data_IF_182876455149
#
_entry.id   IF_182876455149
#
_cell.length_a   1.000
_cell.length_b   1.000
_cell.length_c   1.000
_cell.angle_alpha   90.00
_cell.angle_beta   90.00
_cell.angle_gamma   90.00
#
_symmetry.space_group_name_H-M   'P 1'
#
loop_
_entity.id
_entity.type
_entity.pdbx_description
1 polymer ?
#
# COMPACT_ATOMS: atom_id res chain seq x y z
N UNK A 1 -24.55 -13.06 24.25
CA UNK A 1 -25.56 -12.57 24.14
C UNK A 1 -26.01 -12.76 22.82
N UNK A 2 -27.26 -12.42 22.62
CA UNK A 2 -27.78 -12.90 21.31
C UNK A 2 -28.21 -12.32 20.22
N UNK A 3 -27.31 -12.25 19.34
CA UNK A 3 -27.49 -11.60 18.04
C UNK A 3 -28.64 -11.12 17.43
N UNK A 4 -28.84 -9.52 17.40
CA UNK A 4 -29.94 -9.42 16.69
C UNK A 4 -30.49 -9.43 15.32
N UNK A 5 -31.71 -9.91 15.29
CA UNK A 5 -32.03 -9.81 13.74
C UNK A 5 -31.68 -8.78 12.77
N UNK A 6 -30.76 -9.07 11.51
CA UNK A 6 -30.56 -8.15 10.75
C UNK A 6 -31.94 -7.52 9.65
N UNK A 7 -32.99 -8.47 9.34
CA UNK A 7 -34.17 -7.80 9.34
C UNK A 7 -34.79 -6.96 10.35
N UNK A 8 -33.81 -6.24 11.59
CA UNK A 8 -34.93 -5.44 12.59
C UNK A 8 -34.72 -4.10 11.87
N UNK A 9 -35.60 -3.92 11.31
CA UNK A 9 -35.60 -2.05 10.82
C UNK A 9 -35.55 -1.26 11.79
N UNK A 10 -35.25 -0.98 13.20
CA UNK A 10 -34.36 -0.32 14.17
C UNK A 10 -32.96 -0.14 14.21
N UNK A 11 -33.30 -1.05 13.40
CA UNK A 11 -31.06 -0.78 13.04
C UNK A 11 -30.90 0.04 11.55
N UNK A 12 -30.07 0.64 12.39
CA UNK A 12 -29.82 1.23 10.79
C UNK A 12 -29.13 0.68 9.78
N UNK A 13 -29.36 0.53 8.55
CA UNK A 13 -28.86 -0.12 7.67
C UNK A 13 -27.39 -1.00 7.21
N UNK A 14 -26.61 0.15 7.77
CA UNK A 14 -25.61 -0.43 8.30
C UNK A 14 -25.12 -1.67 9.14
N UNK A 15 -25.97 -1.57 10.35
CA UNK A 15 -25.79 -2.45 11.35
C UNK A 15 -26.57 -3.66 10.91
N UNK A 16 -27.45 -4.05 10.19
CA UNK A 16 -27.96 -4.63 8.91
C UNK A 16 -27.38 -5.63 8.19
N UNK A 17 -26.88 -4.35 7.72
CA UNK A 17 -25.81 -5.16 6.80
C UNK A 17 -24.29 -5.84 7.41
N UNK A 18 -24.35 -5.81 8.52
CA UNK A 18 -23.10 -6.33 9.35
C UNK A 18 -23.67 -7.61 9.77
N UNK A 19 -24.84 -7.57 9.97
CA UNK A 19 -25.58 -8.85 10.54
C UNK A 19 -25.87 -9.89 9.74
N UNK A 20 -26.56 -9.14 8.09
CA UNK A 20 -26.46 -10.11 7.07
C UNK A 20 -25.58 -10.79 6.31
N UNK A 21 -24.08 -10.25 6.51
CA UNK A 21 -22.60 -10.33 6.35
C UNK A 21 -22.19 -12.00 6.96
N UNK A 22 -22.99 -11.43 8.36
CA UNK A 22 -22.72 -12.92 9.93
C UNK A 22 -23.66 -13.91 9.17
N UNK A 23 -24.73 -13.67 9.47
CA UNK A 23 -25.62 -14.42 9.74
C UNK A 23 -26.23 -15.33 8.16
N UNK A 24 -25.94 -15.04 7.36
CA UNK A 24 -26.43 -15.34 5.48
C UNK A 24 -25.23 -15.17 4.90
N UNK A 25 -24.23 -14.34 4.59
CA UNK A 25 -23.18 -14.92 3.45
C UNK A 25 -21.91 -15.79 4.24
N UNK A 26 -21.72 -15.38 6.02
CA UNK A 26 -20.61 -16.43 6.27
C UNK A 26 -19.30 -16.06 6.44
N UNK A 27 -18.65 -15.98 6.89
CA UNK A 27 -16.97 -15.56 6.48
C UNK A 27 -16.64 -16.61 5.46
N UNK A 28 -15.22 -16.31 4.92
CA UNK A 28 -15.18 -16.92 3.54
C UNK A 28 -15.87 -17.05 2.19
N UNK A 29 -16.66 -16.42 2.49
CA UNK A 29 -18.24 -16.58 0.73
C UNK A 29 -18.02 -15.42 0.52
N UNK A 30 -18.31 -15.47 -0.91
CA UNK A 30 -18.56 -14.83 -2.07
C UNK A 30 -20.21 -14.12 -1.95
N UNK A 31 -20.44 -12.79 -2.56
CA UNK A 31 -21.62 -12.45 -2.32
C UNK A 31 -21.67 -11.30 -3.40
N UNK A 32 -23.05 -11.25 -3.89
CA UNK A 32 -22.79 -10.02 -4.89
C UNK A 32 -23.85 -8.82 -5.11
N UNK A 33 -23.44 -8.03 -5.73
CA UNK A 33 -24.26 -6.61 -5.61
C UNK A 33 -26.05 -6.48 -5.68
N UNK A 34 -26.07 -7.91 -6.64
CA UNK A 34 -27.76 -8.01 -6.63
C UNK A 34 -28.16 -9.06 -5.27
N UNK A 35 -27.33 -10.09 -4.64
CA UNK A 35 -28.11 -10.26 -3.22
C UNK A 35 -27.59 -9.31 -2.27
N UNK A 36 -27.07 -8.11 -2.00
CA UNK A 36 -27.38 -7.38 -1.24
C UNK A 36 -28.87 -6.44 -1.25
N UNK A 37 -29.33 -6.29 -3.00
CA UNK A 37 -30.04 -5.59 -3.31
C UNK A 37 -31.36 -6.10 -2.70
N UNK A 38 -31.45 -7.53 -3.21
CA UNK A 38 -32.45 -8.67 -2.97
C UNK A 38 -32.50 -8.63 -0.98
N UNK A 39 -31.31 -8.56 -0.30
CA UNK A 39 -31.74 -8.48 1.29
C UNK A 39 -32.08 -7.06 1.81
N UNK A 40 -31.93 -6.08 0.93
CA UNK A 40 -32.51 -4.98 1.59
C UNK A 40 -33.37 -4.12 0.50
N UNK A 41 -34.35 -4.85 0.41
CA UNK A 41 -35.40 -4.26 -0.85
C UNK A 41 -35.88 -2.69 -0.28
N UNK A 42 -35.85 -1.97 -1.38
CA UNK A 42 -36.36 -0.75 -1.28
C UNK A 42 -35.31 0.32 -0.51
N UNK A 43 -34.40 0.09 -0.39
CA UNK A 43 -32.90 0.96 0.80
C UNK A 43 -32.40 1.55 -0.69
N UNK A 44 -31.77 2.29 -1.08
CA UNK A 44 -31.12 2.90 -2.06
C UNK A 44 -30.03 3.08 -1.02
N UNK A 45 -28.64 2.50 -2.12
CA UNK A 45 -27.28 2.66 -1.53
C UNK A 45 -26.84 1.80 -0.58
N UNK A 46 -28.11 0.52 -0.16
CA UNK A 46 -27.34 -0.65 0.72
C UNK A 46 -26.11 -0.90 0.36
N UNK A 47 -25.76 -1.62 -1.25
CA UNK A 47 -24.09 -1.55 -1.16
C UNK A 47 -22.80 -0.56 -0.45
N UNK A 48 -23.59 0.74 -0.69
CA UNK A 48 -22.40 1.68 -0.03
C UNK A 48 -22.27 1.33 1.44
N UNK A 49 -23.70 0.74 2.31
CA UNK A 49 -23.50 0.18 3.48
C UNK A 49 -23.12 -0.71 4.22
N UNK A 50 -22.93 -1.68 3.03
CA UNK A 50 -21.57 -2.88 2.44
C UNK A 50 -20.07 -2.00 2.82
N UNK A 51 -19.87 -1.07 1.99
CA UNK A 51 -18.74 -0.53 1.76
C UNK A 51 -18.06 0.14 3.41
N UNK A 52 -19.25 1.04 3.57
CA UNK A 52 -18.76 1.25 5.03
C UNK A 52 -18.44 0.64 6.19
N UNK A 53 -18.52 -0.01 6.12
CA UNK A 53 -18.65 -1.75 7.24
C UNK A 53 -16.84 -1.49 7.32
N UNK A 54 -16.17 -1.05 6.06
CA UNK A 54 -14.61 -0.99 6.00
C UNK A 54 -13.70 -0.45 7.23
N UNK A 55 -14.57 1.01 7.43
CA UNK A 55 -14.01 1.80 8.14
C UNK A 55 -14.18 0.87 9.71
N UNK A 56 -14.85 -0.14 10.17
CA UNK A 56 -15.02 -0.49 10.93
C UNK A 56 -13.84 -1.98 11.14
N UNK A 57 -12.88 -1.91 10.28
CA UNK A 57 -12.44 -3.16 10.29
C UNK A 57 -12.64 -4.38 9.83
N UNK A 58 -14.19 -4.00 8.98
CA UNK A 58 -14.37 -5.12 8.00
C UNK A 58 -13.52 -5.97 7.21
N UNK A 59 -13.29 -6.79 6.84
CA UNK A 59 -12.93 -7.48 5.86
C UNK A 59 -13.41 -7.97 4.42
N UNK A 60 -13.69 -6.86 3.24
CA UNK A 60 -14.68 -7.03 2.36
C UNK A 60 -13.51 -6.77 0.93
N UNK A 61 -12.82 -8.22 0.47
CA UNK A 61 -12.50 -7.51 -0.61
C UNK A 61 -13.18 -8.16 -1.98
N UNK A 62 -12.57 -7.15 -2.77
CA UNK A 62 -13.18 -7.20 -4.64
C UNK A 62 -12.25 -7.84 -5.38
N UNK A 63 -12.59 -7.83 -6.84
CA UNK A 63 -11.84 -7.75 -7.43
C UNK A 63 -10.43 -7.41 -7.79
N UNK A 64 -10.33 -6.06 -6.77
CA UNK A 64 -8.83 -5.37 -6.78
C UNK A 64 -7.77 -6.35 -5.74
N UNK A 65 -8.46 -6.98 -5.11
CA UNK A 65 -7.78 -7.78 -3.61
C UNK A 65 -7.61 -9.03 -4.12
N UNK A 66 -8.79 -9.75 -4.66
CA UNK A 66 -8.73 -11.28 -4.94
C UNK A 66 -9.08 -11.42 -5.99
N UNK A 67 -8.26 -11.46 -7.44
CA UNK A 67 -8.46 -11.88 -8.63
C UNK A 67 -9.55 -13.05 -9.14
N UNK A 68 -9.85 -13.99 -8.03
CA UNK A 68 -10.52 -15.12 -8.39
C UNK A 68 -11.70 -14.63 -7.97
N UNK A 69 -12.25 -13.45 -7.96
CA UNK A 69 -14.01 -13.06 -7.76
C UNK A 69 -13.78 -12.22 -9.13
N UNK A 70 -15.09 -12.18 -9.53
CA UNK A 70 -15.90 -11.27 -10.96
C UNK A 70 -15.48 -10.29 -10.44
N UNK A 71 -15.70 -9.28 -11.46
CA UNK A 71 -15.86 -7.50 -11.30
C UNK A 71 -17.21 -7.22 -10.71
N UNK A 72 -18.09 -8.19 -9.88
CA UNK A 72 -19.47 -8.21 -9.63
C UNK A 72 -19.93 -8.38 -8.36
N UNK A 73 -18.57 -9.40 -7.85
CA UNK A 73 -18.21 -10.35 -6.99
C UNK A 73 -17.16 -9.53 -5.82
N UNK A 74 -17.82 -9.90 -4.07
CA UNK A 74 -16.75 -9.40 -2.96
C UNK A 74 -17.17 -10.71 -2.27
N UNK A 75 -15.76 -10.87 -1.49
CA UNK A 75 -15.84 -12.15 -0.48
C UNK A 75 -15.97 -11.37 0.95
N UNK A 76 -16.69 -11.53 1.57
CA UNK A 76 -16.33 -11.34 3.05
C UNK A 76 -15.54 -12.46 3.82
N UNK A 77 -14.09 -11.46 3.87
CA UNK A 77 -12.95 -12.54 4.68
C UNK A 77 -13.27 -12.43 5.72
N UNK A 78 -13.12 -11.70 6.83
CA UNK A 78 -13.39 -11.37 8.45
C UNK A 78 -14.48 -10.34 8.68
N UNK A 79 -14.78 -10.79 9.90
CA UNK A 79 -15.69 -9.99 11.04
C UNK A 79 -14.65 -8.57 11.51
N UNK A 80 -15.05 -7.75 10.87
CA UNK A 80 -14.71 -6.27 12.49
C UNK A 80 -15.29 -6.40 13.37
N UNK A 81 -15.30 -4.90 14.44
CA UNK A 81 -15.91 -4.91 15.26
C UNK A 81 -17.79 -4.80 14.79
N UNK A 82 -18.49 -5.57 16.30
CA UNK A 82 -19.55 -5.81 16.09
C UNK A 82 -20.36 -4.21 16.09
N UNK A 83 -20.64 -3.54 14.86
CA UNK A 83 -21.31 -2.40 14.74
C UNK A 83 -22.57 -2.38 15.26
N UNK A 84 -23.31 -3.25 15.29
CA UNK A 84 -24.83 -3.63 16.10
C UNK A 84 -24.71 -3.42 17.77
N UNK A 85 -23.72 -3.72 18.45
CA UNK A 85 -23.44 -3.53 19.70
C UNK A 85 -23.10 -1.86 20.00
N UNK A 86 -24.06 -1.36 21.36
CA UNK A 86 -23.50 0.13 21.44
C UNK A 86 -22.41 0.82 21.88
N UNK A 87 -22.39 1.93 21.16
CA UNK A 87 -20.56 2.36 20.97
C UNK A 87 -19.69 1.93 20.41
N UNK A 88 -20.23 0.63 19.53
CA UNK A 88 -19.24 0.06 18.51
C UNK A 88 -19.11 0.26 17.03
N UNK A 89 -20.56 1.52 16.86
CA UNK A 89 -21.02 1.71 15.63
C UNK A 89 -19.74 3.37 15.95
N UNK A 90 -19.31 3.90 16.47
CA UNK A 90 -18.50 5.37 16.96
C UNK A 90 -17.48 5.04 15.52
N UNK A 91 -17.21 5.67 14.43
CA UNK A 91 -16.31 5.94 13.55
C UNK A 91 -14.86 6.33 14.36
N UNK A 92 -14.23 5.21 14.09
CA UNK A 92 -12.36 5.99 14.51
C UNK A 92 -12.50 6.11 13.42
N UNK A 93 -11.85 7.81 13.47
CA UNK A 93 -11.72 8.36 12.38
C UNK A 93 -10.18 7.99 11.78
N UNK A 94 -10.15 6.31 11.38
CA UNK A 94 -9.12 6.74 10.84
C UNK A 94 -8.60 7.15 9.17
N UNK A 95 -9.75 7.38 8.42
CA UNK A 95 -9.66 8.10 7.60
C UNK A 95 -9.06 9.55 7.58
N UNK A 96 -8.10 9.28 6.77
CA UNK A 96 -7.23 10.95 6.33
C UNK A 96 -8.06 11.75 5.31
N UNK A 97 -8.16 12.69 5.89
CA UNK A 97 -8.71 13.89 5.40
C UNK A 97 -8.05 14.49 3.88
N UNK A 98 -8.52 14.97 3.07
CA UNK A 98 -8.04 15.25 1.71
C UNK A 98 -7.29 16.16 1.92
N UNK A 99 -7.25 16.98 2.81
CA UNK A 99 -5.29 18.16 3.52
C UNK A 99 -4.75 17.17 3.43
N UNK A 100 -4.76 16.34 4.47
CA UNK A 100 -4.27 15.28 4.83
C UNK A 100 -3.24 14.24 4.11
N UNK A 101 -4.38 13.93 3.04
CA UNK A 101 -3.99 13.05 1.81
C UNK A 101 -3.00 14.00 1.01
N UNK A 102 -3.17 14.84 0.61
CA UNK A 102 -2.62 16.13 -0.65
C UNK A 102 -1.09 16.26 0.35
N UNK A 103 -0.80 16.57 1.77
CA UNK A 103 0.03 16.92 2.35
C UNK A 103 1.23 15.44 2.38
N UNK A 104 0.29 14.19 2.82
CA UNK A 104 1.52 13.05 2.65
C UNK A 104 2.11 12.98 1.31
N UNK A 105 0.88 12.64 -0.20
CA UNK A 105 1.61 12.49 -1.66
C UNK A 105 2.65 13.78 -1.40
N UNK A 106 2.14 14.97 -1.10
CA UNK A 106 3.38 15.79 -1.30
C UNK A 106 4.85 16.21 -0.69
N UNK A 107 4.52 15.65 0.71
CA UNK A 107 6.07 14.96 1.16
C UNK A 107 6.53 13.55 0.83
N UNK A 108 5.86 13.21 -0.30
CA UNK A 108 6.71 11.67 -0.28
C UNK A 108 6.84 11.99 -2.02
N UNK A 109 6.93 13.17 -2.55
CA UNK A 109 7.36 13.77 -4.15
C UNK A 109 5.96 13.31 -4.73
N UNK A 110 5.05 12.98 -4.37
CA UNK A 110 4.16 12.57 -5.39
C UNK A 110 4.08 11.60 -6.40
N UNK A 111 4.94 10.40 -5.94
CA UNK A 111 5.65 9.55 -6.70
C UNK A 111 5.63 8.50 -5.52
N UNK A 112 5.62 6.91 -5.82
CA UNK A 112 5.52 5.88 -5.25
C UNK A 112 7.20 5.32 -4.26
N UNK A 113 6.90 5.98 -2.71
CA UNK A 113 8.23 5.17 -1.90
C UNK A 113 8.84 3.72 -2.22
N UNK A 114 7.98 3.02 -3.02
CA UNK A 114 8.53 1.71 -2.83
C UNK A 114 9.51 1.27 -3.66
N UNK A 115 8.86 2.01 -4.79
CA UNK A 115 9.47 2.04 -6.35
C UNK A 115 10.32 3.00 -7.14
N UNK A 116 9.39 4.35 -6.88
CA UNK A 116 10.06 5.32 -7.54
C UNK A 116 8.77 5.74 -8.93
N UNK A 117 8.17 5.12 -9.27
CA UNK A 117 7.18 5.16 -10.18
C UNK A 117 6.35 6.32 -9.98
N UNK A 118 5.77 6.86 -11.01
CA UNK A 118 5.08 8.51 -11.09
C UNK A 118 4.15 8.10 -11.44
N UNK A 119 2.78 8.91 -11.22
CA UNK A 119 1.15 8.64 -11.15
C UNK A 119 1.27 9.12 -12.89
N UNK A 120 0.74 7.86 -13.80
CA UNK A 120 0.35 7.90 -14.70
C UNK A 120 1.50 6.88 -15.42
N UNK A 121 2.19 6.89 -14.91
CA UNK A 121 3.60 6.03 -15.60
C UNK A 121 3.48 4.31 -16.36
N UNK A 122 3.56 4.06 -17.01
CA UNK A 122 3.11 2.38 -17.36
C UNK A 122 4.32 1.68 -16.55
N UNK A 123 3.82 0.44 -15.84
CA UNK A 123 4.82 -0.09 -15.70
C UNK A 123 5.11 -1.00 -16.67
N UNK A 124 6.54 -1.39 -16.38
CA UNK A 124 7.17 -2.24 -17.51
C UNK A 124 6.86 -3.17 -17.63
N UNK A 125 6.96 -3.49 -19.03
CA UNK A 125 5.77 -4.89 -19.60
C UNK A 125 4.51 -4.94 -19.73
N UNK A 126 3.65 -3.86 -19.11
CA UNK A 126 2.32 -4.16 -19.42
C UNK A 126 2.26 -2.33 -19.98
N UNK A 127 1.00 -2.29 -20.51
CA UNK A 127 -0.39 -1.26 -20.60
C UNK A 127 -0.95 -0.44 -19.58
N UNK A 128 -0.56 -1.38 -18.07
CA UNK A 128 -1.20 -0.52 -17.09
C UNK A 128 -0.39 0.54 -16.54
N UNK A 129 -0.86 1.17 -15.90
CA UNK A 129 -0.59 2.71 -15.45
C UNK A 129 -0.75 2.90 -14.21
N UNK A 130 0.40 3.39 -13.80
CA UNK A 130 0.64 3.36 -12.06
C UNK A 130 -0.77 4.35 -11.43
N UNK A 131 -1.24 4.01 -10.51
CA UNK A 131 -2.08 4.78 -9.50
C UNK A 131 -1.45 4.85 -8.14
N UNK A 132 -1.26 6.02 -7.84
CA UNK A 132 -0.82 6.38 -6.87
C UNK A 132 -1.70 6.87 -5.36
N UNK A 133 -1.75 5.72 -4.59
CA UNK A 133 -2.62 6.37 -3.41
C UNK A 133 -1.75 6.07 -1.75
N UNK A 134 -2.37 6.51 -0.90
CA UNK A 134 -1.92 6.24 0.47
C UNK A 134 -1.62 4.65 1.34
N UNK A 135 -1.04 3.87 0.94
CA UNK A 135 -1.20 2.69 1.63
C UNK A 135 -0.54 3.32 3.74
N UNK A 136 -0.95 1.98 4.40
CA UNK A 136 -0.48 1.79 5.64
C UNK A 136 0.20 0.74 5.89
N UNK A 137 1.62 1.26 6.44
CA UNK A 137 2.69 0.55 6.56
C UNK A 137 2.67 0.31 7.94
N UNK A 138 3.22 -0.66 8.54
CA UNK A 138 3.04 -1.74 9.84
C UNK A 138 4.90 -1.31 10.06
N UNK A 139 5.37 -0.03 11.20
CA UNK A 139 6.64 0.14 11.44
C UNK A 139 7.03 -0.46 12.60
N UNK A 140 7.64 -1.30 12.68
CA UNK A 140 8.61 -1.60 14.01
C UNK A 140 9.54 -0.41 14.37
N UNK A 141 9.63 0.16 15.44
CA UNK A 141 10.68 1.49 16.15
C UNK A 141 11.38 0.83 16.91
N UNK A 142 12.93 1.74 17.19
CA UNK A 142 13.77 1.67 17.94
C UNK A 142 13.35 1.41 19.37
N UNK A 143 12.18 1.80 20.15
CA UNK A 143 11.55 0.79 21.52
C UNK A 143 11.10 -0.11 21.65
N UNK A 144 10.91 -1.10 20.09
CA UNK A 144 10.26 -2.39 20.40
C UNK A 144 8.87 -2.08 19.80
N UNK A 145 8.34 -1.04 19.79
CA UNK A 145 6.63 -1.21 19.69
C UNK A 145 6.38 -0.84 18.12
N UNK A 146 5.21 -1.42 17.23
CA UNK A 146 5.23 -0.99 15.94
C UNK A 146 4.12 -0.31 15.85
N UNK A 147 3.99 1.12 15.14
CA UNK A 147 3.27 1.92 14.61
C UNK A 147 2.70 1.96 13.14
N UNK A 148 1.58 1.50 12.83
CA UNK A 148 1.17 2.03 11.74
C UNK A 148 1.28 3.44 10.57
N UNK A 149 2.29 3.87 9.89
CA UNK A 149 2.72 4.96 8.91
C UNK A 149 2.13 4.96 7.64
N UNK A 150 1.41 6.35 7.30
CA UNK A 150 0.76 6.54 6.07
C UNK A 150 2.28 6.89 5.17
N UNK A 151 2.07 6.27 3.89
CA UNK A 151 2.94 6.06 2.87
C UNK A 151 2.53 6.05 1.14
N UNK A 152 3.61 7.02 0.69
CA UNK A 152 2.60 7.12 -1.30
C UNK A 152 2.96 5.70 -1.66
N UNK A 153 2.12 4.73 -1.94
CA UNK A 153 2.31 3.99 -2.73
C UNK A 153 1.50 3.58 -4.55
N UNK A 154 2.15 2.99 -5.34
CA UNK A 154 1.64 2.63 -6.24
C UNK A 154 0.58 1.52 -5.80
N UNK A 155 -0.50 1.27 -6.95
CA UNK A 155 -0.90 -0.13 -6.63
C UNK A 155 -0.80 -1.69 -6.60
N UNK A 156 0.52 -1.67 -7.37
CA UNK A 156 1.85 -3.01 -6.88
C UNK A 156 2.30 -2.91 -6.08
N UNK A 157 3.18 -2.12 -5.65
CA UNK A 157 3.70 -2.13 -4.15
C UNK A 157 3.13 -2.00 -2.71
N UNK A 158 1.74 -1.09 -3.00
CA UNK A 158 0.76 -1.10 -1.89
C UNK A 158 0.08 -2.44 -1.77
N UNK A 159 -0.19 -3.42 -2.63
CA UNK A 159 -1.06 -4.57 -3.19
C UNK A 159 -0.01 -5.86 -2.53
N UNK A 160 1.55 -5.57 -3.07
CA UNK A 160 2.24 -6.61 -3.10
C UNK A 160 2.98 -6.47 -1.50
N UNK A 161 3.25 -5.30 -0.94
CA UNK A 161 3.59 -4.70 0.44
C UNK A 161 2.63 -5.23 1.64
N UNK A 162 1.27 -5.54 1.82
CA UNK A 162 0.46 -5.49 2.74
C UNK A 162 0.71 -5.88 4.35
N UNK A 163 1.69 -7.53 3.57
CA UNK A 163 2.25 -8.05 4.78
C UNK A 163 3.97 -7.46 5.26
N UNK A 164 4.15 -6.43 4.91
CA UNK A 164 5.70 -5.97 5.30
C UNK A 164 5.51 -5.57 6.42
N UNK A 165 5.78 -5.72 7.34
CA UNK A 165 6.78 -4.85 8.42
C UNK A 165 8.41 -4.26 8.40
N UNK A 166 7.84 -2.57 8.02
CA UNK A 166 9.60 -2.18 7.84
C UNK A 166 9.64 -2.01 9.50
N UNK A 167 11.11 -2.27 9.22
CA UNK A 167 11.85 -2.09 10.98
C UNK A 167 12.88 -0.78 10.63
N UNK A 168 12.53 -0.26 11.15
CA UNK A 168 13.37 1.31 11.58
C UNK A 168 14.72 1.15 12.30
N UNK A 169 14.71 -0.15 13.03
CA UNK A 169 16.13 0.17 14.13
C UNK A 169 17.11 -0.82 12.87
N UNK A 170 16.64 -1.78 12.14
CA UNK A 170 17.83 -2.72 11.36
C UNK A 170 17.79 -1.82 10.60
N UNK A 171 17.02 -0.83 9.99
CA UNK A 171 17.79 0.23 9.02
C UNK A 171 18.74 0.73 9.48
N UNK A 172 18.54 1.80 10.73
CA UNK A 172 19.55 2.55 11.38
C UNK A 172 20.89 1.53 12.33
N UNK A 173 20.54 0.19 11.87
CA UNK A 173 22.05 -0.24 12.36
C UNK A 173 22.83 -0.64 10.98
N UNK A 174 22.19 -0.54 10.14
CA UNK A 174 22.76 -1.02 8.86
C UNK A 174 23.68 0.49 8.52
N UNK A 175 23.11 2.01 8.56
CA UNK A 175 23.77 2.80 7.83
C UNK A 175 24.35 2.92 9.15
N UNK A 176 25.14 2.44 10.65
CA UNK A 176 25.95 2.94 11.78
C UNK A 176 27.08 1.85 11.21
N UNK A 177 26.54 0.97 10.31
CA UNK A 177 27.44 -0.10 10.14
C UNK A 177 28.50 0.63 8.56
N UNK A 178 28.33 1.34 8.21
CA UNK A 178 28.38 2.34 7.21
C UNK A 178 29.86 2.98 7.04
N UNK A 179 30.75 2.60 6.30
CA UNK A 179 32.33 3.42 6.56
C UNK A 179 32.31 4.82 5.80
N UNK A 180 32.82 6.05 6.85
CA UNK A 180 32.60 6.96 6.29
C UNK A 180 32.21 7.77 4.63
N UNK A 181 32.92 6.71 3.59
CA UNK A 181 32.39 7.48 2.08
C UNK A 181 30.98 6.66 1.68
N UNK A 182 30.63 5.99 2.12
CA UNK A 182 29.10 5.58 2.10
C UNK A 182 28.10 5.76 2.55
N UNK A 183 28.45 6.39 4.23
CA UNK A 183 27.47 7.01 4.83
C UNK A 183 27.64 8.42 4.35
N UNK A 184 28.41 9.09 4.15
CA UNK A 184 28.58 10.33 2.72
C UNK A 184 27.08 10.20 1.69
N UNK A 185 27.77 9.21 0.24
CA UNK A 185 27.14 8.86 -0.08
C UNK A 185 25.64 8.78 0.05
N UNK A 186 25.02 7.79 1.30
CA UNK A 186 23.42 7.74 1.59
C UNK A 186 23.05 9.25 1.94
N UNK A 187 24.03 9.90 2.58
CA UNK A 187 23.83 11.09 3.05
C UNK A 187 23.07 11.88 2.17
N UNK A 188 23.63 12.23 0.84
CA UNK A 188 23.38 13.27 -0.32
C UNK A 188 22.88 12.41 -0.62
N UNK A 189 21.82 11.43 -1.05
CA UNK A 189 21.06 10.90 -1.55
C UNK A 189 19.74 10.93 -0.73
N UNK A 190 19.89 10.66 0.57
CA UNK A 190 18.75 10.99 1.22
C UNK A 190 18.51 12.83 1.27
N UNK A 191 19.50 13.38 1.43
CA UNK A 191 19.28 14.57 1.30
C UNK A 191 18.75 15.25 0.27
N UNK A 192 18.74 14.62 -1.13
CA UNK A 192 18.12 15.41 -2.25
C UNK A 192 16.84 14.44 -2.55
N UNK A 193 16.57 13.46 -1.84
CA UNK A 193 15.23 12.60 -1.86
C UNK A 193 15.28 11.65 -3.49
N UNK A 194 16.58 11.41 -3.90
CA UNK A 194 17.05 10.60 -4.98
C UNK A 194 18.61 10.27 -5.02
N UNK A 195 18.53 8.98 -6.05
CA UNK A 195 19.93 8.04 -5.92
C UNK A 195 20.50 8.81 -7.29
N UNK A 196 21.40 9.68 -7.17
CA UNK A 196 21.98 10.18 -8.73
C UNK A 196 23.21 9.56 -8.70
N UNK A 197 23.54 8.91 -10.17
CA UNK A 197 24.96 8.25 -10.42
C UNK A 197 26.10 9.28 -10.05
N UNK A 198 27.01 8.60 -9.15
CA UNK A 198 28.20 8.64 -8.94
C UNK A 198 29.39 9.50 -10.16
N UNK A 199 30.24 10.32 -9.93
CA UNK A 199 31.15 10.66 -10.99
C UNK A 199 31.59 9.22 -11.52
N UNK A 200 31.81 8.63 -10.57
CA UNK A 200 32.17 6.93 -10.79
C UNK A 200 31.89 5.90 -11.51
N UNK A 201 30.48 6.01 -11.54
CA UNK A 201 29.17 5.34 -12.31
C UNK A 201 29.15 6.13 -13.39
N UNK A 202 29.33 7.14 -13.33
CA UNK A 202 29.23 7.57 -14.43
C UNK A 202 30.32 7.49 -15.63
N UNK A 203 31.67 7.55 -15.18
CA UNK A 203 32.36 7.83 -15.70
C UNK A 203 32.93 5.92 -16.45
N UNK A 204 32.32 5.11 -15.58
CA UNK A 204 32.29 3.50 -15.46
C UNK A 204 31.08 3.44 -16.86
N UNK A 205 29.75 3.61 -16.77
CA UNK A 205 29.08 3.66 -17.57
C UNK A 205 29.77 4.33 -19.67
N UNK A 206 30.58 5.44 -19.19
CA UNK A 206 31.58 6.48 -20.46
C UNK A 206 32.52 5.24 -21.18
N UNK A 207 33.40 4.58 -20.12
CA UNK A 207 34.01 3.57 -20.01
C UNK A 207 33.49 2.39 -20.95
N UNK A 208 32.50 2.03 -20.78
CA UNK A 208 31.83 0.53 -20.85
C UNK A 208 31.52 0.76 -22.56
N UNK A 209 31.14 2.34 -23.23
CA UNK A 209 30.80 2.08 -24.54
C UNK A 209 32.10 2.77 -25.28
N UNK A 210 33.71 2.55 -24.79
CA UNK A 210 34.18 2.80 -25.22
C UNK A 210 34.63 1.54 -26.23
N UNK A 211 35.23 1.56 -27.44
CA UNK A 211 36.08 0.43 -28.74
C UNK A 211 37.27 0.11 -27.83
N UNK A 212 37.32 -1.15 -28.54
CA UNK A 212 38.80 -2.11 -27.50
C UNK A 212 40.32 -1.40 -27.25
N UNK A 213 40.49 -0.94 -28.41
CA UNK A 213 41.83 0.08 -27.94
C UNK A 213 41.93 1.46 -27.51
N UNK A 214 40.43 2.29 -27.57
CA UNK A 214 40.40 3.13 -26.89
C UNK A 214 40.30 2.64 -24.97
N UNK A 215 39.36 1.65 -24.82
CA UNK A 215 39.43 0.97 -23.51
C UNK A 215 40.88 0.41 -23.20
N UNK A 216 41.49 0.15 -23.58
CA UNK A 216 43.46 -0.37 -22.88
C UNK A 216 43.89 0.86 -22.33
N UNK A 217 43.88 2.12 -23.57
CA UNK A 217 44.45 3.44 -22.93
C UNK A 217 43.77 3.64 -21.47
N UNK A 218 42.26 3.63 -20.92
CA UNK A 218 41.80 3.63 -19.82
C UNK A 218 42.88 2.79 -19.15
N UNK A 219 42.48 1.86 -19.32
CA UNK A 219 43.08 0.36 -18.37
C UNK A 219 44.53 1.02 -18.14
N UNK A 220 45.25 1.08 -18.98
CA UNK A 220 46.53 1.60 -19.19
C UNK A 220 46.83 2.90 -17.78
N UNK A 221 46.10 3.90 -18.03
CA UNK A 221 46.06 5.45 -16.98
C UNK A 221 45.53 4.63 -15.63
N UNK A 222 44.65 3.95 -15.32
CA UNK A 222 44.49 2.73 -13.83
C UNK A 222 45.56 1.74 -13.88
N UNK A 223 46.80 1.78 -14.52
CA UNK A 223 47.43 0.60 -14.32
C UNK A 223 47.61 -1.16 -14.58
N UNK A 224 46.70 -1.00 -15.07
CA UNK A 224 46.08 -2.51 -15.69
C UNK A 224 46.22 -2.76 -16.92
N UNK A 225 46.87 -3.96 -16.96
CA UNK A 225 46.87 -4.42 -18.80
C UNK A 225 46.04 -4.50 -19.38
N UNK A 226 46.50 -4.36 -21.20
CA UNK A 226 45.42 -4.24 -21.77
C UNK A 226 44.64 -5.44 -21.91
N UNK A 227 43.26 -5.67 -21.79
CA UNK A 227 41.98 -6.58 -22.02
C UNK A 227 41.80 -7.60 -23.19
#
# INVERSE_FOLDING_TARGET
MTLPSWQDEKLGTMKRAALWLLTVVEEGNVFTKEEVKNAFPGISQADRRVRDLRDYGWKIDTHREDALLGQHEQRFVAQGQPVWEPGKATKSSSALTDTQRRKILTRDGNRCRSCGITPGQEYADTFETAQIDIARRKVKLPNGTSSVQPIAECNRCRVGGRSLEADLSAVLEGISKLGGLHKQTLTDWVAADEREFSTVERLWADFRTLPAESRDEVRKALGLPAA
#
